data_IF_376546816060
#
_entry.id   IF_376546816060
#
_cell.length_a   1.000
_cell.length_b   1.000
_cell.length_c   1.000
_cell.angle_alpha   90.00
_cell.angle_beta   90.00
_cell.angle_gamma   90.00
#
_symmetry.space_group_name_H-M   'P 1'
#
loop_
_entity.id
_entity.type
_entity.pdbx_description
1 polymer ?
#
# COMPACT_ATOMS: atom_id res chain seq x y z
N UNK A 1 28.05 39.58 -14.84
CA UNK A 1 27.86 40.64 -13.01
C UNK A 1 26.92 41.45 -13.62
N UNK A 2 26.73 42.46 -12.01
CA UNK A 2 25.91 43.35 -11.72
C UNK A 2 26.58 44.13 -12.58
N UNK A 3 26.14 45.20 -13.42
CA UNK A 3 26.72 46.36 -14.35
C UNK A 3 26.29 47.77 -13.22
N UNK A 4 24.84 47.05 -13.64
CA UNK A 4 23.64 48.51 -12.99
C UNK A 4 22.72 47.96 -12.60
N UNK A 5 22.23 48.55 -11.37
CA UNK A 5 21.01 48.43 -10.26
C UNK A 5 20.10 50.09 -10.87
N UNK A 6 18.55 49.75 -11.21
CA UNK A 6 18.19 50.84 -11.38
C UNK A 6 17.10 50.39 -10.49
N UNK A 7 16.34 51.31 -9.57
CA UNK A 7 15.24 51.55 -8.40
C UNK A 7 14.05 52.32 -8.97
N UNK A 8 12.93 52.29 -9.01
CA UNK A 8 12.02 53.12 -9.05
C UNK A 8 11.04 53.25 -7.80
N UNK A 9 10.57 54.07 -7.13
CA UNK A 9 9.54 53.83 -6.18
C UNK A 9 9.45 52.87 -4.93
N UNK A 10 10.52 52.59 -4.50
CA UNK A 10 10.74 51.00 -3.99
C UNK A 10 10.81 51.60 -2.57
N UNK A 11 10.35 51.48 -1.60
CA UNK A 11 10.46 51.78 -0.26
C UNK A 11 10.47 53.13 -0.07
N UNK A 12 11.53 54.06 0.40
CA UNK A 12 12.54 55.39 0.82
C UNK A 12 12.94 55.37 -0.36
N UNK A 13 12.86 54.49 -1.87
CA UNK A 13 13.69 55.11 -3.17
C UNK A 13 12.59 55.55 -4.14
N UNK A 14 12.82 56.98 -4.23
CA UNK A 14 11.93 57.69 -5.57
C UNK A 14 12.62 57.04 -6.84
N UNK A 15 14.36 57.46 -7.28
CA UNK A 15 14.94 56.73 -8.20
C UNK A 15 15.91 56.55 -7.63
N UNK A 16 16.76 55.74 -8.66
CA UNK A 16 17.93 54.91 -8.55
C UNK A 16 18.60 54.65 -9.47
N UNK A 17 20.13 55.43 -10.30
CA UNK A 17 20.51 54.84 -10.59
C UNK A 17 21.77 54.60 -9.96
N UNK A 18 22.22 53.24 -10.48
CA UNK A 18 23.66 53.03 -9.56
C UNK A 18 24.37 51.90 -10.53
N UNK A 19 25.09 52.10 -10.71
CA UNK A 19 26.35 51.77 -11.97
C UNK A 19 27.55 50.90 -10.73
N UNK A 20 27.55 49.48 -11.07
CA UNK A 20 28.78 48.85 -10.19
C UNK A 20 29.51 48.26 -11.04
N UNK A 21 30.76 48.51 -10.35
CA UNK A 21 32.22 48.24 -11.23
C UNK A 21 32.32 46.37 -10.67
N UNK A 22 33.53 46.13 -11.31
CA UNK A 22 34.19 44.88 -11.28
C UNK A 22 34.78 44.81 -9.88
N UNK A 23 34.69 43.93 -8.63
CA UNK A 23 35.57 43.54 -8.00
C UNK A 23 34.57 44.32 -6.26
N UNK A 24 35.38 44.36 -5.58
CA UNK A 24 34.57 44.98 -4.42
C UNK A 24 34.57 46.89 -4.17
N UNK A 25 32.87 46.78 -4.70
CA UNK A 25 31.94 47.86 -4.36
C UNK A 25 31.42 47.66 -2.98
N UNK A 26 31.89 48.85 -2.25
CA UNK A 26 31.83 49.36 -1.15
C UNK A 26 30.59 50.11 -0.66
N UNK A 27 29.28 50.07 -0.47
CA UNK A 27 28.24 51.01 -0.31
C UNK A 27 28.38 51.77 1.56
N UNK A 28 28.82 52.72 1.36
CA UNK A 28 28.64 53.92 2.46
C UNK A 28 27.56 54.60 2.79
N UNK A 29 27.35 55.44 3.62
CA UNK A 29 26.41 56.41 4.26
C UNK A 29 25.64 56.22 5.82
N UNK A 30 24.97 57.75 6.10
CA UNK A 30 24.61 58.20 7.30
C UNK A 30 23.64 56.98 8.06
N UNK A 31 22.71 56.83 7.33
CA UNK A 31 21.71 55.41 7.90
C UNK A 31 21.39 53.82 6.96
N UNK A 32 21.28 53.12 7.95
CA UNK A 32 21.53 51.46 7.33
C UNK A 32 20.24 51.57 6.48
N UNK A 33 19.24 52.33 5.97
CA UNK A 33 17.72 52.07 6.00
C UNK A 33 18.06 52.08 4.29
N UNK A 34 19.11 52.94 3.68
CA UNK A 34 19.49 52.92 2.32
C UNK A 34 20.48 51.70 1.76
N UNK A 35 21.08 51.70 2.22
CA UNK A 35 22.00 50.34 2.22
C UNK A 35 20.90 49.04 2.17
N UNK A 36 20.02 48.73 3.02
CA UNK A 36 19.23 47.61 3.26
C UNK A 36 18.04 48.00 2.36
N UNK A 37 17.69 48.62 1.74
CA UNK A 37 17.08 49.37 0.59
C UNK A 37 17.26 48.30 -0.59
N UNK A 38 18.83 48.99 -0.96
CA UNK A 38 19.79 48.13 -2.16
C UNK A 38 20.00 46.65 -1.95
N UNK A 39 20.29 46.47 -0.91
CA UNK A 39 20.03 45.15 -0.77
C UNK A 39 19.04 44.07 -1.13
N UNK A 40 17.56 44.95 -0.69
CA UNK A 40 16.25 44.47 -0.96
C UNK A 40 16.14 44.47 -2.19
N UNK A 41 16.37 45.08 -3.16
CA UNK A 41 16.56 45.38 -4.59
C UNK A 41 17.09 44.38 -5.52
N UNK A 42 17.85 43.88 -4.29
CA UNK A 42 19.04 43.02 -5.33
C UNK A 42 18.85 41.63 -4.97
N UNK A 43 17.77 41.24 -4.18
CA UNK A 43 17.30 40.24 -3.73
C UNK A 43 15.93 39.93 -4.74
N UNK A 44 15.33 41.12 -5.35
CA UNK A 44 14.24 41.30 -5.61
C UNK A 44 14.35 40.48 -7.31
N UNK A 45 15.72 40.90 -7.57
CA UNK A 45 16.15 40.54 -9.05
C UNK A 45 16.53 38.82 -8.82
N UNK A 46 16.35 38.34 -7.81
CA UNK A 46 17.02 36.68 -7.50
C UNK A 46 15.75 36.19 -7.42
N UNK A 47 14.26 36.52 -7.52
CA UNK A 47 12.94 35.65 -7.68
C UNK A 47 12.96 35.97 -6.17
N UNK A 48 12.81 36.66 -5.67
CA UNK A 48 12.83 36.20 -4.06
C UNK A 48 11.28 37.36 -3.72
N UNK A 49 10.23 36.79 -2.47
CA UNK A 49 9.41 37.20 -2.05
C UNK A 49 9.03 38.38 -2.04
N UNK A 50 8.21 39.37 -2.30
CA UNK A 50 7.96 41.00 -2.46
C UNK A 50 7.08 41.07 -0.51
N UNK A 51 8.29 41.95 0.16
CA UNK A 51 7.61 42.26 1.48
C UNK A 51 6.77 43.20 1.16
N UNK A 52 5.70 42.91 2.50
CA UNK A 52 4.26 44.15 2.39
C UNK A 52 4.91 45.43 2.13
N UNK A 53 3.82 46.30 1.27
CA UNK A 53 4.42 47.83 1.84
C UNK A 53 5.87 48.22 1.11
N UNK A 54 6.10 47.24 0.21
CA UNK A 54 7.49 47.78 -0.71
C UNK A 54 6.89 49.05 -1.92
N UNK A 55 5.75 49.34 -2.14
CA UNK A 55 5.63 50.19 -2.85
C UNK A 55 5.34 51.42 -2.18
N UNK A 56 6.72 52.85 -2.89
CA UNK A 56 6.34 53.98 -1.58
C UNK A 56 4.99 54.61 -1.80
N UNK A 57 4.98 55.02 -0.49
CA UNK A 57 3.18 56.00 -0.31
C UNK A 57 2.88 56.90 -1.21
N UNK A 58 1.86 56.61 -1.46
CA UNK A 58 1.40 57.51 -3.02
C UNK A 58 1.48 56.85 -4.20
N UNK A 59 2.34 56.07 -4.43
CA UNK A 59 2.48 55.19 -5.74
C UNK A 59 1.90 53.70 -5.85
N UNK A 60 1.35 53.39 -7.42
CA UNK A 60 0.79 52.42 -7.24
C UNK A 60 1.95 51.12 -7.86
N UNK A 61 2.79 51.45 -8.64
CA UNK A 61 4.10 50.40 -8.78
C UNK A 61 5.39 51.17 -8.63
N UNK A 62 6.11 49.98 -8.45
CA UNK A 62 7.28 49.98 -8.34
C UNK A 62 8.07 49.01 -9.29
N UNK A 63 9.46 49.22 -9.13
CA UNK A 63 10.35 48.66 -10.25
C UNK A 63 11.76 48.34 -9.38
N UNK A 64 12.51 47.32 -10.00
CA UNK A 64 13.66 47.36 -10.25
C UNK A 64 14.26 46.42 -11.15
N UNK A 65 15.55 47.06 -11.86
CA UNK A 65 16.19 46.67 -12.95
C UNK A 65 17.62 46.50 -12.83
N UNK A 66 18.15 45.01 -12.92
CA UNK A 66 19.39 45.08 -13.20
C UNK A 66 20.02 44.71 -14.47
N UNK A 67 20.79 45.31 -14.56
CA UNK A 67 21.50 45.13 -16.00
C UNK A 67 22.95 44.00 -15.80
N UNK A 68 22.91 43.12 -16.73
CA UNK A 68 24.41 41.98 -16.22
C UNK A 68 24.76 41.82 -17.36
N UNK A 69 26.52 41.78 -17.52
CA UNK A 69 27.21 42.09 -18.25
C UNK A 69 27.22 40.48 -18.25
N UNK A 70 27.31 39.13 -19.18
CA UNK A 70 27.36 37.76 -19.26
C UNK A 70 28.91 37.50 -20.38
N UNK A 71 28.84 38.73 -20.98
CA UNK A 71 29.97 38.68 -21.94
C UNK A 71 31.18 37.45 -21.80
N UNK A 72 31.76 37.13 -20.36
CA UNK A 72 32.66 36.29 -20.33
C UNK A 72 31.72 35.67 -19.16
N UNK A 73 30.90 35.13 -19.22
CA UNK A 73 30.20 33.90 -17.86
C UNK A 73 29.44 32.99 -18.78
N UNK A 74 30.62 32.14 -19.74
CA UNK A 74 30.09 31.18 -20.89
C UNK A 74 29.34 30.05 -19.53
N UNK A 75 29.57 29.72 -18.71
CA UNK A 75 28.86 28.78 -17.62
C UNK A 75 27.44 29.30 -17.61
N UNK A 76 26.88 30.43 -17.15
CA UNK A 76 25.79 30.49 -16.56
C UNK A 76 25.22 31.37 -17.85
N UNK A 77 25.45 31.76 -19.38
CA UNK A 77 25.25 31.49 -20.23
C UNK A 77 24.49 30.53 -20.94
N UNK A 78 25.35 29.24 -20.77
CA UNK A 78 24.88 27.81 -21.45
C UNK A 78 23.40 27.20 -20.22
N UNK A 79 23.43 28.18 -18.96
CA UNK A 79 22.71 27.80 -17.86
C UNK A 79 21.29 28.11 -18.83
N UNK A 80 21.14 29.76 -18.96
CA UNK A 80 20.22 30.67 -19.51
C UNK A 80 19.62 30.31 -20.87
N UNK A 81 20.50 29.72 -21.54
CA UNK A 81 19.72 29.12 -22.50
C UNK A 81 19.05 27.49 -22.18
N UNK A 82 19.43 26.65 -21.56
CA UNK A 82 18.74 25.79 -21.53
C UNK A 82 16.99 26.39 -20.73
N UNK A 83 17.62 27.26 -20.09
CA UNK A 83 15.95 27.64 -19.35
C UNK A 83 15.19 28.30 -20.17
N UNK A 84 15.60 28.71 -21.70
CA UNK A 84 15.11 29.37 -22.69
C UNK A 84 15.33 30.57 -23.04
N UNK A 85 16.21 31.42 -22.19
CA UNK A 85 16.80 33.04 -22.37
C UNK A 85 17.92 33.14 -23.38
N UNK A 86 17.40 34.15 -24.33
CA UNK A 86 18.57 34.34 -25.08
C UNK A 86 19.06 35.37 -24.72
N UNK A 87 20.18 35.29 -25.44
CA UNK A 87 21.49 36.75 -24.50
C UNK A 87 21.21 37.91 -26.46
N UNK A 88 22.07 38.51 -26.13
CA UNK A 88 22.32 39.47 -27.28
C UNK A 88 23.63 39.08 -27.80
N UNK A 89 23.48 39.91 -28.88
CA UNK A 89 25.57 39.66 -28.91
C UNK A 89 26.24 40.42 -28.71
N UNK A 90 26.06 41.46 -28.01
CA UNK A 90 26.54 42.35 -26.52
C UNK A 90 26.72 41.17 -25.17
N UNK A 91 25.89 40.39 -25.15
CA UNK A 91 25.91 39.52 -24.13
C UNK A 91 25.35 39.76 -23.02
N UNK A 92 24.75 40.81 -22.49
CA UNK A 92 23.86 41.77 -22.33
C UNK A 92 22.63 41.30 -21.73
N UNK A 93 22.31 40.82 -20.14
CA UNK A 93 20.87 40.26 -19.58
C UNK A 93 20.52 41.42 -19.53
N UNK A 94 18.95 42.21 -19.39
CA UNK A 94 17.87 42.67 -18.73
C UNK A 94 17.03 42.27 -18.02
N UNK A 95 17.26 42.07 -16.71
CA UNK A 95 15.99 41.46 -15.66
C UNK A 95 15.57 43.05 -15.10
N UNK A 96 13.99 43.26 -15.28
CA UNK A 96 13.41 43.66 -14.12
C UNK A 96 11.83 43.11 -13.33
N UNK A 97 12.16 43.21 -12.21
CA UNK A 97 10.65 42.93 -11.28
C UNK A 97 9.94 44.23 -11.04
N UNK A 98 8.84 44.10 -11.61
CA UNK A 98 7.67 45.11 -11.42
C UNK A 98 6.47 44.85 -10.43
N UNK A 99 6.38 45.74 -9.10
CA UNK A 99 5.50 45.47 -7.93
C UNK A 99 4.24 46.35 -7.96
N UNK A 100 3.22 45.85 -8.11
CA UNK A 100 1.89 47.01 -7.96
C UNK A 100 1.16 46.85 -6.28
N UNK A 101 0.83 47.89 -6.16
CA UNK A 101 0.30 48.02 -5.08
C UNK A 101 -0.83 47.26 -4.53
N UNK A 102 -1.82 47.16 -6.24
CA UNK A 102 -2.87 46.28 -6.03
C UNK A 102 -2.84 45.20 -7.30
N UNK A 103 -3.18 44.34 -7.66
CA UNK A 103 -2.63 43.67 -8.48
C UNK A 103 -1.63 42.48 -8.56
N UNK A 104 -1.21 42.30 -9.69
CA UNK A 104 -0.45 41.34 -9.69
C UNK A 104 1.40 41.69 -10.20
N UNK A 105 2.15 41.30 -9.60
CA UNK A 105 3.43 41.73 -9.91
C UNK A 105 3.96 41.21 -11.42
N UNK A 106 4.63 41.72 -11.90
CA UNK A 106 5.50 41.42 -13.23
C UNK A 106 6.84 41.11 -13.58
N UNK A 107 7.22 39.96 -13.94
CA UNK A 107 8.83 40.28 -14.28
C UNK A 107 8.79 40.17 -15.62
N UNK A 108 9.48 40.94 -16.10
CA UNK A 108 10.85 41.53 -17.36
C UNK A 108 11.83 40.96 -17.96
N UNK A 109 12.28 40.03 -18.76
CA UNK A 109 13.60 39.56 -18.87
C UNK A 109 13.86 39.99 -20.60
N UNK A 110 15.19 41.00 -20.78
CA UNK A 110 15.41 41.26 -22.29
C UNK A 110 14.01 41.68 -22.58
N UNK A 111 13.01 42.88 -21.61
CA UNK A 111 12.23 43.53 -22.69
C UNK A 111 10.96 42.38 -22.55
N UNK A 112 10.88 41.08 -22.55
CA UNK A 112 9.81 40.50 -22.41
C UNK A 112 9.03 40.20 -21.35
N UNK A 113 7.85 39.66 -20.94
CA UNK A 113 7.17 39.02 -20.04
C UNK A 113 7.59 38.12 -19.95
N UNK A 114 7.71 37.56 -18.32
CA UNK A 114 8.15 35.78 -18.08
C UNK A 114 7.96 35.87 -16.97
N UNK A 115 7.84 34.63 -16.00
CA UNK A 115 7.43 33.94 -14.82
C UNK A 115 8.48 34.27 -13.68
N UNK A 116 8.00 34.09 -12.74
CA UNK A 116 8.58 34.65 -11.30
C UNK A 116 9.61 33.10 -11.08
N UNK A 117 9.21 31.78 -11.66
CA UNK A 117 9.92 30.60 -11.54
C UNK A 117 10.88 30.47 -12.55
N UNK A 118 11.15 30.84 -13.69
CA UNK A 118 12.22 31.41 -15.00
C UNK A 118 12.70 32.56 -14.06
N UNK A 119 12.37 33.50 -12.92
CA UNK A 119 13.43 34.42 -12.19
C UNK A 119 14.34 33.90 -11.60
N UNK A 120 13.68 33.30 -10.75
CA UNK A 120 14.46 32.46 -9.43
C UNK A 120 15.17 31.21 -9.86
N UNK A 121 15.14 31.18 -10.74
CA UNK A 121 16.21 29.69 -11.87
C UNK A 121 17.22 30.49 -12.18
N UNK A 122 17.24 31.75 -12.79
CA UNK A 122 18.03 32.36 -13.64
C UNK A 122 18.69 33.14 -12.28
N UNK A 123 17.89 33.60 -11.67
CA UNK A 123 18.31 34.82 -10.40
C UNK A 123 19.62 33.78 -9.23
N UNK A 124 19.34 32.86 -9.57
CA UNK A 124 20.28 31.78 -8.67
C UNK A 124 21.59 32.08 -9.58
N UNK A 125 22.05 32.17 -10.88
CA UNK A 125 23.05 31.92 -11.38
C UNK A 125 23.67 33.78 -11.51
N UNK A 126 22.78 34.48 -11.27
CA UNK A 126 23.49 35.54 -11.73
C UNK A 126 23.91 36.86 -10.52
N UNK A 127 23.07 36.30 -9.21
CA UNK A 127 23.23 37.30 -7.90
C UNK A 127 23.04 36.18 -7.05
N UNK A 128 23.91 36.21 -5.80
CA UNK A 128 24.01 35.86 -4.62
C UNK A 128 24.21 36.97 -3.22
N UNK A 129 22.90 36.36 -2.37
CA UNK A 129 22.69 37.92 -1.98
C UNK A 129 22.60 37.26 -0.57
N UNK A 130 23.45 37.94 0.25
CA UNK A 130 23.57 37.72 1.78
C UNK A 130 22.89 38.33 2.45
N UNK A 131 21.84 38.12 3.26
CA UNK A 131 20.94 39.02 3.82
C UNK A 131 20.43 38.92 4.86
N UNK A 132 19.49 38.86 5.65
CA UNK A 132 19.58 38.58 6.89
C UNK A 132 18.72 37.07 7.17
N UNK A 133 17.54 37.04 5.40
CA UNK A 133 17.29 35.60 5.37
C UNK A 133 17.91 34.95 5.03
N UNK A 134 19.24 34.65 4.41
CA UNK A 134 20.49 33.65 4.46
C UNK A 134 20.73 33.78 5.60
N UNK A 135 20.72 34.42 6.70
CA UNK A 135 21.30 34.20 8.19
C UNK A 135 20.20 33.27 8.82
N UNK A 136 19.14 33.01 8.15
CA UNK A 136 17.66 31.79 8.22
C UNK A 136 18.39 30.42 8.48
N UNK A 137 19.55 30.29 7.14
CA UNK A 137 19.16 29.36 6.59
C UNK A 137 19.99 28.29 7.41
N UNK A 138 21.06 29.08 8.17
CA UNK A 138 21.93 28.53 9.23
C UNK A 138 21.09 27.75 10.64
N UNK A 139 20.10 28.35 10.33
CA UNK A 139 18.78 28.26 11.80
C UNK A 139 18.48 26.68 11.13
N UNK A 140 18.46 26.20 10.13
CA UNK A 140 17.72 25.09 9.70
C UNK A 140 18.51 24.04 9.68
N UNK A 141 18.06 22.69 10.45
CA UNK A 141 18.94 21.17 10.36
C UNK A 141 19.29 20.73 8.99
N UNK A 142 18.33 21.11 8.39
CA UNK A 142 18.62 20.59 6.75
C UNK A 142 19.79 20.92 5.83
N UNK A 143 19.88 21.85 6.15
CA UNK A 143 20.98 22.78 5.57
C UNK A 143 22.13 22.38 6.38
N UNK A 144 22.41 22.54 7.90
CA UNK A 144 23.52 22.26 8.51
C UNK A 144 24.17 20.83 8.10
N UNK A 145 22.85 19.90 8.29
CA UNK A 145 23.10 18.34 7.43
C UNK A 145 24.01 18.58 6.76
N UNK A 146 22.92 18.78 5.00
CA UNK A 146 23.18 18.92 3.84
C UNK A 146 24.94 19.56 3.97
N UNK A 147 25.33 20.51 4.31
CA UNK A 147 26.78 21.18 4.64
C UNK A 147 27.81 20.17 5.14
N UNK A 148 27.29 19.29 6.03
CA UNK A 148 28.41 18.88 6.90
C UNK A 148 28.45 17.53 5.82
N UNK A 149 27.22 16.79 5.22
CA UNK A 149 27.61 15.93 4.14
C UNK A 149 28.03 16.20 2.87
N UNK A 150 28.27 17.32 2.56
CA UNK A 150 28.81 17.68 1.22
C UNK A 150 30.21 18.12 1.84
N UNK A 151 30.71 18.51 2.96
CA UNK A 151 31.78 18.65 3.09
C UNK A 151 32.71 17.39 3.11
N UNK A 152 31.65 16.25 3.83
CA UNK A 152 32.50 14.79 3.81
C UNK A 152 31.97 13.98 2.59
N UNK A 153 31.58 14.59 1.29
CA UNK A 153 31.48 14.15 0.06
C UNK A 153 30.47 12.53 0.25
N UNK A 154 29.36 12.83 1.69
CA UNK A 154 28.49 11.57 1.56
C UNK A 154 27.59 11.31 0.48
N UNK A 155 27.41 11.89 -0.66
CA UNK A 155 26.39 11.80 -2.05
C UNK A 155 25.87 10.33 -2.43
N UNK A 156 26.80 9.53 -2.43
CA UNK A 156 26.73 8.37 -2.40
C UNK A 156 25.75 7.47 -1.13
N UNK A 157 26.41 7.60 -0.27
CA UNK A 157 26.02 7.50 1.04
C UNK A 157 24.59 8.07 1.23
N UNK A 158 24.36 8.97 0.94
CA UNK A 158 22.65 9.26 1.19
C UNK A 158 22.02 8.68 -0.28
N UNK A 159 22.29 8.65 -1.16
CA UNK A 159 21.89 7.64 -2.35
C UNK A 159 21.82 6.34 -1.87
N UNK A 160 22.44 5.36 -1.31
CA UNK A 160 21.71 4.15 -1.03
C UNK A 160 20.92 4.34 0.13
N UNK A 161 21.11 5.29 1.23
CA UNK A 161 20.09 5.16 2.58
C UNK A 161 18.79 5.64 1.83
N UNK A 162 18.92 6.50 1.07
CA UNK A 162 17.30 7.36 0.01
C UNK A 162 16.62 5.58 -0.51
N UNK A 163 17.35 4.98 -1.65
CA UNK A 163 16.92 4.09 -2.19
C UNK A 163 16.70 2.81 -1.40
N UNK A 164 17.48 2.32 -0.46
CA UNK A 164 16.85 1.44 0.60
C UNK A 164 15.50 2.01 1.49
N UNK A 165 15.86 2.92 1.73
CA UNK A 165 14.24 3.83 2.59
C UNK A 165 13.17 3.68 1.69
N UNK A 166 13.40 4.08 0.46
CA UNK A 166 12.37 4.29 -0.78
C UNK A 166 11.52 2.71 -1.07
N UNK A 167 12.80 1.62 -0.96
CA UNK A 167 12.19 0.31 -0.74
C UNK A 167 11.84 -0.42 -0.24
N UNK A 168 12.14 -0.20 1.24
CA UNK A 168 11.14 -0.33 2.61
C UNK A 168 9.97 0.39 2.66
N UNK A 169 9.92 1.31 2.35
CA UNK A 169 8.62 2.08 2.55
C UNK A 169 7.68 1.45 1.70
N UNK A 170 8.23 0.73 0.34
CA UNK A 170 7.29 0.66 -0.82
C UNK A 170 6.55 -0.91 -0.22
N UNK A 171 7.29 -1.60 0.58
CA UNK A 171 7.60 -2.87 0.75
C UNK A 171 6.52 -3.29 2.09
N UNK A 172 6.33 -2.14 2.92
CA UNK A 172 5.48 -1.66 4.17
C UNK A 172 4.34 -1.24 3.93
N UNK A 173 3.77 -0.24 2.60
CA UNK A 173 3.17 -0.32 2.35
C UNK A 173 2.41 -0.95 1.63
N UNK A 174 2.42 -1.24 0.99
CA UNK A 174 1.66 -3.63 0.11
C UNK A 174 1.78 -3.87 1.40
N UNK A 175 2.23 -4.44 2.40
CA UNK A 175 2.05 -4.92 3.39
C UNK A 175 1.03 -5.07 4.16
N UNK A 176 0.84 -3.42 4.58
CA UNK A 176 -0.18 -3.26 5.26
C UNK A 176 -2.00 -2.86 4.27
N UNK A 177 -1.32 -2.81 3.23
CA UNK A 177 -2.62 -2.67 2.13
C UNK A 177 -3.29 -4.12 2.12
N UNK A 178 -2.35 -5.63 2.03
CA UNK A 178 -2.80 -6.48 1.88
C UNK A 178 -3.32 -7.51 3.15
N UNK A 179 -2.81 -6.43 4.40
CA UNK A 179 -3.27 -6.84 5.81
C UNK A 179 -4.62 -6.71 5.89
N UNK A 180 -5.00 -5.01 5.48
CA UNK A 180 -6.03 -4.71 5.48
C UNK A 180 -7.00 -5.55 4.41
N UNK A 181 -7.16 -5.67 3.27
CA UNK A 181 -7.72 -7.06 2.87
C UNK A 181 -7.82 -7.99 3.33
N UNK A 182 -6.94 -8.79 3.48
CA UNK A 182 -7.63 -9.88 4.34
C UNK A 182 -8.25 -10.03 5.25
N UNK A 183 -7.80 -9.00 6.42
CA UNK A 183 -8.36 -8.20 7.96
C UNK A 183 -10.18 -8.43 7.37
N UNK A 184 -10.12 -7.50 6.12
CA UNK A 184 -11.43 -7.70 5.99
C UNK A 184 -11.87 -8.59 5.39
N UNK A 185 -11.72 -9.34 4.94
CA UNK A 185 -12.31 -10.52 4.25
C UNK A 185 -12.38 -11.93 5.68
N UNK A 186 -11.60 -11.81 7.05
CA UNK A 186 -11.69 -12.46 7.57
C UNK A 186 -13.36 -13.36 8.30
N UNK A 187 -13.75 -12.43 8.35
CA UNK A 187 -15.16 -12.86 8.69
C UNK A 187 -15.75 -13.70 7.78
N UNK A 188 -15.61 -13.45 6.75
CA UNK A 188 -16.11 -13.63 5.55
C UNK A 188 -15.73 -15.77 5.30
N UNK A 189 -14.15 -15.60 5.18
CA UNK A 189 -13.60 -16.82 5.39
C UNK A 189 -14.25 -17.63 6.74
N UNK A 190 -14.21 -17.22 8.00
CA UNK A 190 -14.99 -18.08 9.13
C UNK A 190 -16.09 -18.77 8.30
N UNK A 191 -16.80 -18.13 8.07
CA UNK A 191 -18.66 -18.02 7.19
C UNK A 191 -18.36 -19.39 6.37
N UNK A 192 -17.38 -19.37 5.35
CA UNK A 192 -16.81 -19.93 4.36
C UNK A 192 -16.57 -21.59 4.94
N UNK A 193 -15.97 -21.10 6.13
CA UNK A 193 -15.16 -22.47 6.95
C UNK A 193 -16.35 -23.36 7.26
N UNK A 194 -17.00 -22.53 7.99
CA UNK A 194 -17.95 -23.55 8.91
C UNK A 194 -19.19 -24.16 7.84
N UNK A 195 -19.42 -23.40 6.88
CA UNK A 195 -20.88 -23.91 5.50
C UNK A 195 -19.60 -25.31 5.01
N UNK A 196 -18.14 -25.20 4.58
CA UNK A 196 -17.67 -26.32 3.87
C UNK A 196 -17.57 -26.93 5.23
N UNK A 197 -17.77 -26.89 5.93
CA UNK A 197 -17.61 -27.95 7.05
C UNK A 197 -18.48 -28.67 7.43
N UNK A 198 -19.69 -27.74 7.53
CA UNK A 198 -21.18 -28.62 7.29
C UNK A 198 -21.36 -29.51 6.49
N UNK A 199 -21.54 -28.96 5.49
CA UNK A 199 -21.61 -29.60 3.69
C UNK A 199 -20.65 -30.95 3.87
N UNK A 200 -19.44 -30.83 4.12
CA UNK A 200 -18.35 -31.93 4.33
C UNK A 200 -18.73 -32.89 5.19
N UNK A 201 -19.00 -32.36 6.29
CA UNK A 201 -19.86 -33.36 7.53
C UNK A 201 -20.51 -34.45 7.09
N UNK A 202 -21.94 -33.58 6.43
CA UNK A 202 -22.77 -34.39 5.70
C UNK A 202 -23.29 -35.43 4.63
N UNK A 203 -21.79 -34.93 3.68
CA UNK A 203 -21.76 -36.38 3.09
C UNK A 203 -23.00 -36.47 1.84
N UNK A 204 -23.06 -35.91 1.62
CA UNK A 204 -23.89 -36.02 0.95
C UNK A 204 -23.69 -36.70 -0.94
N UNK A 205 -24.64 -37.49 -1.21
CA UNK A 205 -24.60 -37.93 -2.47
C UNK A 205 -26.18 -38.05 -3.22
N UNK A 206 -25.79 -37.67 -4.39
CA UNK A 206 -27.29 -37.42 -5.74
C UNK A 206 -27.53 -38.33 -5.50
N UNK A 207 -27.22 -39.50 -5.52
CA UNK A 207 -27.85 -40.87 -5.84
C UNK A 207 -28.85 -41.56 -4.76
N UNK A 208 -28.23 -41.30 -3.38
CA UNK A 208 -28.75 -41.67 -1.88
C UNK A 208 -30.30 -41.14 -1.68
N UNK A 209 -30.62 -39.75 -1.96
CA UNK A 209 -32.06 -38.66 -1.79
C UNK A 209 -33.07 -39.17 -2.44
N UNK A 210 -33.06 -40.16 -3.88
CA UNK A 210 -34.52 -40.45 -4.00
C UNK A 210 -34.90 -41.64 -3.57
N UNK A 211 -33.80 -42.74 -3.14
CA UNK A 211 -34.44 -43.81 -2.26
C UNK A 211 -34.66 -43.67 -1.02
N UNK A 212 -34.19 -42.78 -0.27
CA UNK A 212 -34.98 -42.49 0.85
C UNK A 212 -36.41 -42.74 0.97
N UNK A 213 -36.72 -42.11 0.57
CA UNK A 213 -38.77 -42.20 0.44
C UNK A 213 -39.14 -43.23 0.58
N UNK A 214 -38.34 -44.18 -0.67
CA UNK A 214 -39.12 -45.72 -1.00
C UNK A 214 -38.58 -46.50 0.66
N UNK A 215 -37.45 -46.32 0.87
CA UNK A 215 -36.74 -47.07 2.10
C UNK A 215 -38.04 -46.86 3.36
N UNK A 216 -38.12 -45.86 3.51
CA UNK A 216 -38.89 -44.97 4.98
C UNK A 216 -40.22 -45.41 4.34
N UNK A 217 -40.51 -45.95 3.38
CA UNK A 217 -42.32 -46.27 3.25
C UNK A 217 -41.65 -47.71 3.60
N UNK A 218 -41.10 -48.73 3.02
CA UNK A 218 -41.10 -50.05 3.70
C UNK A 218 -40.59 -50.49 4.81
N UNK A 219 -39.53 -49.82 5.31
CA UNK A 219 -39.32 -50.02 6.62
C UNK A 219 -40.45 -49.57 7.67
N UNK A 220 -40.96 -48.60 7.36
CA UNK A 220 -42.53 -48.05 8.47
C UNK A 220 -43.50 -48.71 8.43
N UNK A 221 -43.61 -49.78 7.44
CA UNK A 221 -44.89 -51.03 6.91
C UNK A 221 -44.20 -52.39 7.05
N UNK A 222 -43.01 -52.10 7.75
CA UNK A 222 -42.01 -53.39 7.53
C UNK A 222 -42.97 -54.77 8.33
N UNK A 223 -43.85 -54.55 9.64
CA UNK A 223 -44.11 -55.68 10.46
C UNK A 223 -45.60 -56.25 9.25
N UNK A 224 -46.52 -54.69 9.08
CA UNK A 224 -47.56 -55.24 8.39
C UNK A 224 -47.08 -55.51 7.15
N UNK A 225 -46.19 -55.44 6.00
CA UNK A 225 -45.66 -56.09 5.09
C UNK A 225 -45.40 -57.67 5.50
N UNK A 226 -44.89 -57.94 6.34
CA UNK A 226 -44.06 -59.15 6.54
C UNK A 226 -45.02 -60.13 6.97
N UNK A 227 -46.30 -59.71 7.61
CA UNK A 227 -47.54 -60.59 7.85
C UNK A 227 -48.24 -61.13 6.45
N UNK A 228 -48.50 -60.02 5.66
CA UNK A 228 -49.35 -59.59 4.43
C UNK A 228 -48.19 -61.08 3.33
N UNK A 229 -46.99 -60.60 3.43
CA UNK A 229 -46.25 -61.30 2.54
C UNK A 229 -46.42 -63.04 3.10
N UNK A 230 -45.82 -63.18 4.33
CA UNK A 230 -45.87 -64.59 5.41
C UNK A 230 -47.25 -65.21 4.35
N UNK A 231 -48.46 -64.09 4.91
CA UNK A 231 -49.65 -64.89 4.79
C UNK A 231 -50.40 -65.27 3.16
N UNK A 232 -49.41 -64.79 2.42
CA UNK A 232 -48.93 -64.79 0.43
C UNK A 232 -48.73 -66.12 0.48
N UNK A 233 -47.70 -66.21 0.88
CA UNK A 233 -46.31 -67.23 0.82
C UNK A 233 -47.33 -68.18 0.94
N UNK A 234 -47.80 -68.66 2.76
CA UNK A 234 -48.31 -69.56 3.33
C UNK A 234 -49.86 -70.59 1.98
N UNK A 235 -50.63 -69.23 1.48
CA UNK A 235 -51.64 -69.47 0.48
C UNK A 235 -51.15 -70.19 -0.67
N UNK A 236 -49.89 -69.66 -1.01
CA UNK A 236 -49.12 -70.03 -2.13
C UNK A 236 -48.36 -71.34 -2.48
N UNK A 237 -47.66 -72.09 -0.95
CA UNK A 237 -46.67 -73.04 -1.05
C UNK A 237 -46.68 -73.69 0.48
N UNK A 238 -47.31 -73.19 1.24
CA UNK A 238 -47.35 -73.42 2.49
C UNK A 238 -48.80 -74.04 3.61
N UNK A 239 -49.74 -74.31 3.20
CA UNK A 239 -51.38 -74.83 3.63
C UNK A 239 -51.63 -76.08 3.41
N UNK A 240 -52.67 -76.19 4.12
CA UNK A 240 -53.32 -77.67 4.32
C UNK A 240 -53.58 -77.94 2.85
N UNK A 241 -54.13 -76.62 2.47
CA UNK A 241 -54.96 -76.63 0.90
C UNK A 241 -53.69 -75.13 0.39
N UNK A 242 -53.45 -75.17 -0.64
CA UNK A 242 -52.34 -73.89 -1.36
C UNK A 242 -52.89 -74.12 -2.82
N UNK A 243 -52.76 -72.99 -3.71
CA UNK A 243 -52.27 -72.49 -4.92
C UNK A 243 -51.80 -72.94 -5.51
N UNK A 244 -50.75 -73.73 -5.64
CA UNK A 244 -49.71 -74.61 -6.04
C UNK A 244 -50.21 -76.08 -5.96
N UNK A 245 -50.12 -76.79 -5.20
CA UNK A 245 -50.75 -77.71 -4.80
C UNK A 245 -52.03 -78.43 -5.59
N UNK A 246 -53.39 -76.93 -5.46
CA UNK A 246 -54.48 -77.45 -6.32
C UNK A 246 -54.23 -77.35 -7.97
N UNK A 247 -53.25 -76.11 -8.51
CA UNK A 247 -53.15 -76.21 -10.01
C UNK A 247 -52.33 -77.28 -9.97
N UNK A 248 -51.30 -77.94 -9.50
CA UNK A 248 -50.94 -79.26 -9.52
C UNK A 248 -51.74 -80.79 -9.86
N UNK A 249 -52.67 -80.74 -9.08
CA UNK A 249 -54.04 -81.26 -9.11
C UNK A 249 -54.84 -81.47 -10.57
N UNK A 250 -54.95 -80.69 -10.78
CA UNK A 250 -55.74 -79.94 -11.73
C UNK A 250 -54.56 -80.14 -13.08
N UNK A 251 -53.35 -79.52 -13.09
CA UNK A 251 -53.00 -80.71 -14.43
C UNK A 251 -52.32 -82.07 -13.95
N UNK A 252 -52.32 -82.93 -13.28
CA UNK A 252 -52.29 -84.27 -13.41
C UNK A 252 -53.58 -84.77 -13.64
N UNK A 253 -54.73 -84.46 -13.32
CA UNK A 253 -56.01 -84.77 -13.42
C UNK A 253 -56.68 -84.52 -15.09
N UNK A 254 -56.08 -83.36 -15.98
CA UNK A 254 -56.53 -83.13 -17.16
C UNK A 254 -55.21 -83.66 -17.97
N UNK A 255 -53.80 -84.53 -17.40
CA UNK A 255 -52.98 -84.88 -18.24
C UNK A 255 -53.63 -85.99 -19.22
N UNK A 256 -53.94 -87.01 -18.27
CA UNK A 256 -54.63 -88.21 -19.12
C UNK A 256 -55.70 -87.99 -20.63
N UNK A 257 -56.01 -86.82 -20.32
CA UNK A 257 -56.59 -86.33 -21.68
C UNK A 257 -55.91 -85.13 -22.46
N UNK A 258 -54.68 -84.96 -22.40
CA UNK A 258 -53.81 -84.30 -23.14
C UNK A 258 -53.77 -84.65 -24.85
N UNK A 259 -54.04 -84.11 -25.98
CA UNK A 259 -54.24 -84.33 -27.00
C UNK A 259 -55.46 -85.08 -27.54
N UNK A 260 -56.57 -85.15 -27.12
CA UNK A 260 -57.96 -85.50 -27.02
C UNK A 260 -58.75 -85.04 -27.32
N UNK A 261 -58.49 -83.43 -26.97
CA UNK A 261 -59.43 -82.71 -27.18
C UNK A 261 -59.27 -80.97 -27.07
N UNK A 262 -58.83 -80.36 -28.40
CA UNK A 262 -58.01 -79.25 -28.23
C UNK A 262 -58.86 -78.39 -27.64
N UNK A 263 -59.89 -77.88 -26.88
CA UNK A 263 -60.30 -77.23 -26.11
C UNK A 263 -60.18 -77.85 -24.58
N UNK A 264 -59.81 -79.08 -24.29
CA UNK A 264 -59.10 -78.85 -22.66
C UNK A 264 -57.68 -79.08 -23.06
N UNK A 265 -56.77 -78.92 -24.50
CA UNK A 265 -55.49 -78.32 -24.30
C UNK A 265 -55.66 -76.88 -24.12
N UNK A 266 -55.79 -76.06 -24.66
CA UNK A 266 -56.35 -74.70 -24.41
C UNK A 266 -56.46 -74.28 -22.93
N UNK A 267 -57.47 -75.38 -22.33
CA UNK A 267 -56.66 -75.27 -20.82
C UNK A 267 -56.06 -75.33 -19.58
N UNK A 268 -55.24 -76.93 -20.34
CA UNK A 268 -54.00 -77.53 -19.64
C UNK A 268 -53.17 -76.26 -20.21
N UNK A 269 -52.93 -75.60 -21.11
CA UNK A 269 -51.83 -74.67 -21.60
C UNK A 269 -51.88 -73.13 -20.44
N UNK A 270 -53.00 -73.06 -20.02
CA UNK A 270 -53.14 -71.99 -19.11
C UNK A 270 -53.22 -72.18 -17.55
N UNK A 271 -53.60 -73.61 -17.63
CA UNK A 271 -52.99 -74.60 -15.92
C UNK A 271 -51.42 -74.01 -15.92
N UNK A 272 -51.06 -74.72 -16.81
CA UNK A 272 -49.45 -74.43 -16.58
C UNK A 272 -48.84 -72.92 -16.74
N UNK A 273 -49.16 -72.21 -17.53
CA UNK A 273 -48.90 -70.49 -17.08
C UNK A 273 -49.28 -70.25 -15.73
N UNK A 274 -50.11 -70.58 -14.98
CA UNK A 274 -51.06 -70.08 -13.89
C UNK A 274 -50.01 -71.14 -13.05
N UNK A 275 -49.14 -72.12 -12.81
CA UNK A 275 -48.46 -72.62 -11.98
C UNK A 275 -47.04 -72.42 -12.14
N UNK A 276 -46.74 -71.91 -13.24
CA UNK A 276 -45.70 -71.23 -13.34
C UNK A 276 -45.40 -69.64 -12.92
N UNK A 277 -46.44 -69.07 -12.87
CA UNK A 277 -46.48 -67.60 -12.31
C UNK A 277 -46.90 -67.57 -11.25
N UNK A 278 -47.35 -68.46 -10.19
CA UNK A 278 -47.44 -68.96 -8.83
C UNK A 278 -46.73 -69.51 -8.23
N UNK A 279 -45.34 -70.33 -8.96
CA UNK A 279 -44.39 -70.52 -8.73
C UNK A 279 -43.05 -69.31 -8.22
N UNK A 280 -43.25 -68.46 -9.46
CA UNK A 280 -42.31 -67.55 -9.52
C UNK A 280 -42.90 -66.01 -8.65
N UNK A 281 -44.44 -65.98 -8.34
CA UNK A 281 -44.76 -65.00 -7.08
C UNK A 281 -44.21 -65.71 -6.03
N UNK A 282 -44.04 -66.67 -5.33
CA UNK A 282 -44.17 -67.67 -4.74
C UNK A 282 -42.39 -67.50 -4.38
N UNK A 283 -41.71 -67.71 -4.89
CA UNK A 283 -39.77 -67.15 -5.07
C UNK A 283 -40.01 -65.84 -4.55
N UNK A 284 -40.33 -64.49 -5.31
CA UNK A 284 -40.51 -63.77 -5.26
C UNK A 284 -40.90 -62.65 -3.60
N UNK A 285 -41.85 -63.58 -2.94
CA UNK A 285 -42.74 -63.42 -1.89
C UNK A 285 -41.51 -63.77 -0.66
N UNK A 286 -40.79 -64.76 -1.38
CA UNK A 286 -40.09 -65.83 -0.26
C UNK A 286 -38.40 -64.64 -0.01
N UNK A 287 -38.14 -64.13 -1.01
CA UNK A 287 -37.31 -63.59 -1.19
C UNK A 287 -36.92 -62.64 -0.88
N UNK A 288 -38.18 -61.52 -0.50
CA UNK A 288 -38.85 -60.22 -0.16
C UNK A 288 -38.86 -60.26 1.78
N UNK A 289 -39.43 -61.70 1.64
CA UNK A 289 -39.55 -61.99 3.51
C UNK A 289 -38.18 -62.45 4.39
N UNK A 290 -36.45 -63.09 3.23
CA UNK A 290 -35.74 -62.95 3.64
C UNK A 290 -34.64 -61.76 3.25
N UNK A 291 -35.20 -60.34 3.20
CA UNK A 291 -34.61 -59.21 2.80
C UNK A 291 -35.48 -58.91 3.96
N UNK A 292 -36.63 -58.58 4.45
CA UNK A 292 -36.91 -57.16 4.87
C UNK A 292 -36.43 -57.39 6.63
N UNK A 293 -36.51 -56.25 6.37
CA UNK A 293 -35.62 -56.10 8.08
C UNK A 293 -36.07 -54.77 8.79
N UNK A 294 -36.79 -55.61 10.76
CA UNK A 294 -37.58 -55.01 11.37
C UNK A 294 -36.93 -54.16 12.58
N UNK A 295 -35.64 -54.04 12.25
CA UNK A 295 -34.86 -53.67 13.15
C UNK A 295 -35.36 -51.53 13.24
N UNK A 296 -36.11 -51.39 13.89
CA UNK A 296 -36.34 -50.41 15.01
C UNK A 296 -35.43 -49.14 14.51
N UNK A 297 -34.25 -49.09 14.62
CA UNK A 297 -32.83 -48.25 14.72
C UNK A 297 -32.82 -48.06 13.32
N UNK A 298 -32.96 -48.59 12.37
CA UNK A 298 -32.86 -48.36 11.10
C UNK A 298 -33.69 -47.30 10.43
N UNK A 299 -35.12 -47.37 10.72
CA UNK A 299 -36.18 -46.47 10.21
C UNK A 299 -35.33 -44.94 10.74
N UNK A 300 -35.38 -44.99 12.40
CA UNK A 300 -35.27 -43.72 12.73
C UNK A 300 -33.49 -43.04 11.98
N UNK A 301 -32.69 -43.87 11.54
CA UNK A 301 -31.36 -43.28 11.21
C UNK A 301 -31.77 -42.73 9.75
N UNK A 302 -33.09 -43.64 8.83
CA UNK A 302 -33.31 -43.01 7.41
C UNK A 302 -33.76 -41.87 7.43
N UNK A 303 -34.61 -41.76 8.64
CA UNK A 303 -35.65 -40.35 8.87
C UNK A 303 -34.80 -39.42 9.35
N UNK A 304 -33.85 -39.63 9.91
CA UNK A 304 -32.68 -38.29 10.27
C UNK A 304 -31.19 -38.18 9.46
N UNK A 305 -31.45 -39.21 8.24
CA UNK A 305 -31.29 -38.92 6.92
C UNK A 305 -31.64 -38.04 6.27
N UNK A 306 -33.07 -38.67 5.92
CA UNK A 306 -33.88 -37.93 4.65
C UNK A 306 -33.90 -36.11 5.61
N UNK A 307 -33.82 -35.76 7.06
CA UNK A 307 -33.97 -34.71 7.28
C UNK A 307 -32.98 -33.70 7.47
N UNK A 308 -31.70 -34.60 7.43
CA UNK A 308 -30.15 -33.65 6.99
C UNK A 308 -30.88 -33.18 5.53
N UNK A 309 -30.90 -33.75 4.87
CA UNK A 309 -31.09 -33.57 3.25
C UNK A 309 -31.79 -32.52 2.82
N UNK A 310 -32.91 -32.19 3.66
CA UNK A 310 -33.84 -31.18 3.94
C UNK A 310 -33.44 -30.13 4.89
N UNK A 311 -33.10 -30.11 5.80
CA UNK A 311 -32.67 -29.48 6.19
C UNK A 311 -31.38 -28.57 5.66
N UNK A 312 -30.14 -28.89 4.94
CA UNK A 312 -29.92 -28.91 4.31
C UNK A 312 -29.79 -27.73 3.08
N UNK A 313 -31.02 -28.17 2.23
CA UNK A 313 -31.19 -27.72 1.16
C UNK A 313 -32.07 -26.73 1.33
N UNK A 314 -32.80 -26.40 3.01
CA UNK A 314 -33.22 -25.16 2.95
C UNK A 314 -32.89 -24.48 3.93
N UNK A 315 -31.66 -24.60 4.41
CA UNK A 315 -30.63 -23.49 4.99
C UNK A 315 -29.85 -22.82 3.89
N UNK A 316 -29.40 -23.64 2.76
CA UNK A 316 -28.66 -23.15 1.49
C UNK A 316 -29.42 -22.91 0.38
N UNK A 317 -30.88 -23.37 0.18
CA UNK A 317 -31.69 -22.87 -0.52
C UNK A 317 -30.98 -23.71 -2.17
N UNK A 318 -30.79 -24.69 -1.96
CA UNK A 318 -30.22 -25.30 -3.18
C UNK A 318 -30.31 -26.59 -3.05
N UNK A 319 -30.52 -27.64 -4.45
CA UNK A 319 -30.46 -29.08 -4.30
C UNK A 319 -29.26 -29.91 -4.04
N UNK A 320 -29.33 -30.81 -3.96
CA UNK A 320 -28.34 -32.15 -3.45
C UNK A 320 -26.82 -31.37 -4.44
N UNK A 321 -27.39 -31.74 -6.33
CA UNK A 321 -26.27 -31.41 -6.85
C UNK A 321 -25.86 -29.92 -6.95
N UNK A 322 -26.56 -28.85 -6.53
CA UNK A 322 -25.78 -27.41 -6.30
C UNK A 322 -25.21 -27.34 -5.02
N UNK A 323 -25.44 -27.81 -4.06
CA UNK A 323 -25.15 -28.27 -3.02
C UNK A 323 -23.73 -28.54 -2.98
N UNK A 324 -23.07 -29.78 -3.53
CA UNK A 324 -21.96 -30.09 -4.18
C UNK A 324 -20.71 -29.40 -4.56
N UNK A 325 -21.64 -28.86 -5.62
CA UNK A 325 -21.29 -28.02 -6.15
C UNK A 325 -20.72 -26.47 -5.28
N UNK A 326 -21.94 -26.48 -4.55
CA UNK A 326 -21.72 -25.36 -3.47
C UNK A 326 -20.06 -25.62 -2.63
N UNK A 327 -19.91 -26.87 -2.13
CA UNK A 327 -18.82 -27.14 -1.48
C UNK A 327 -17.29 -27.24 -1.98
N UNK A 328 -17.77 -27.75 -3.33
CA UNK A 328 -16.72 -27.65 -4.25
C UNK A 328 -15.82 -25.85 -4.28
N UNK A 329 -16.79 -25.12 -4.75
CA UNK A 329 -16.59 -23.60 -4.66
C UNK A 329 -16.27 -22.98 -3.71
N UNK A 330 -16.65 -23.53 -2.18
CA UNK A 330 -15.89 -22.85 -1.05
C UNK A 330 -15.14 -22.88 -0.64
N UNK A 331 -14.73 -24.58 -0.79
CA UNK A 331 -13.14 -25.24 -0.77
C UNK A 331 -12.51 -24.46 -1.56
N UNK A 332 -12.19 -24.26 -3.23
CA UNK A 332 -11.51 -23.69 -3.69
C UNK A 332 -11.69 -21.48 -3.26
N UNK A 333 -12.49 -20.80 -2.72
CA UNK A 333 -12.23 -19.86 -2.20
C UNK A 333 -11.46 -19.98 -0.52
N UNK A 334 -11.58 -20.40 -0.03
CA UNK A 334 -10.82 -21.09 0.99
C UNK A 334 -9.57 -20.74 0.62
N UNK A 335 -8.93 -22.06 -0.23
CA UNK A 335 -8.03 -22.08 -0.46
C UNK A 335 -6.97 -21.16 -1.30
N UNK A 336 -7.52 -20.27 -1.88
CA UNK A 336 -7.47 -19.13 -2.86
C UNK A 336 -7.02 -17.91 -1.60
N UNK A 337 -7.77 -17.97 -0.09
CA UNK A 337 -7.77 -16.71 0.29
C UNK A 337 -6.67 -17.14 1.84
N UNK A 338 -6.26 -18.77 1.88
CA UNK A 338 -5.50 -19.07 3.04
C UNK A 338 -3.92 -18.92 1.89
N UNK A 339 -3.50 -19.13 0.90
CA UNK A 339 -2.51 -18.97 0.09
C UNK A 339 -2.19 -17.55 -0.07
N UNK A 340 -3.13 -16.39 0.06
CA UNK A 340 -3.12 -14.78 0.22
C UNK A 340 -2.19 -14.59 1.64
N UNK A 341 -2.50 -15.32 2.44
CA UNK A 341 -1.61 -15.74 3.84
C UNK A 341 -0.43 -15.77 3.87
N UNK A 342 -0.39 -16.91 2.92
CA UNK A 342 1.31 -17.54 2.98
C UNK A 342 2.20 -16.02 2.19
N UNK A 343 1.51 -15.09 0.85
CA UNK A 343 2.26 -14.70 0.10
C UNK A 343 2.47 -12.81 1.46
N UNK A 344 1.81 -12.91 2.11
CA UNK A 344 2.00 -12.22 3.34
C UNK A 344 2.96 -12.52 4.33
N UNK A 345 3.34 -13.92 4.80
CA UNK A 345 4.20 -13.84 5.35
C UNK A 345 5.74 -13.58 4.61
N UNK A 346 5.53 -14.20 3.33
CA UNK A 346 6.63 -13.70 2.49
C UNK A 346 7.08 -12.56 2.42
N UNK A 347 5.71 -11.73 2.19
CA UNK A 347 6.16 -10.35 2.15
C UNK A 347 6.47 -9.81 3.14
N UNK A 348 5.85 -10.01 4.59
CA UNK A 348 7.05 -9.63 5.50
C UNK A 348 8.16 -9.79 6.19
N UNK A 349 8.56 -10.65 5.48
CA UNK A 349 10.20 -10.72 5.64
C UNK A 349 10.90 -10.58 4.72
N UNK A 350 10.69 -10.05 3.41
CA UNK A 350 10.82 -8.84 2.54
C UNK A 350 11.64 -8.11 2.95
N UNK A 351 9.81 -7.28 3.70
CA UNK A 351 9.91 -5.80 4.49
C UNK A 351 10.79 -5.89 5.28
N UNK A 352 11.21 -6.83 6.08
CA UNK A 352 12.50 -6.86 7.66
C UNK A 352 13.62 -6.81 6.94
N UNK A 353 13.60 -7.82 5.71
CA UNK A 353 15.21 -7.35 5.22
C UNK A 353 15.49 -6.43 4.52
N UNK A 354 14.60 -5.42 4.03
CA UNK A 354 14.50 -3.92 3.64
C UNK A 354 14.61 -3.31 4.62
N UNK A 355 14.32 -3.34 5.89
CA UNK A 355 14.23 -2.89 7.37
C UNK A 355 16.05 -2.82 7.50
N UNK A 356 16.32 -3.96 7.65
CA UNK A 356 17.75 -3.85 8.08
C UNK A 356 18.95 -3.28 7.00
N UNK A 357 18.34 -3.61 5.99
CA UNK A 357 19.28 -2.96 4.61
C UNK A 357 19.31 -1.24 4.72
N UNK A 358 18.09 -0.78 4.91
CA UNK A 358 17.48 0.47 5.55
C UNK A 358 18.56 1.16 6.88
N UNK A 359 18.88 0.19 8.03
CA UNK A 359 19.49 0.41 9.07
C UNK A 359 20.80 0.47 8.57
N UNK A 360 21.15 -1.01 7.96
CA UNK A 360 22.78 -1.08 7.82
C UNK A 360 23.11 0.35 7.15
N UNK A 361 22.82 0.94 5.92
CA UNK A 361 23.02 2.26 5.03
C UNK A 361 22.98 3.30 5.96
N UNK A 362 22.35 3.68 7.12
CA UNK A 362 21.76 4.40 7.76
C UNK A 362 22.86 4.65 8.84
N UNK A 363 23.42 3.26 9.17
CA UNK A 363 24.72 2.65 9.67
C UNK A 363 26.02 4.16 9.90
N UNK A 364 25.99 3.41 8.19
CA UNK A 364 27.06 3.58 7.76
C UNK A 364 27.48 5.32 7.23
N UNK A 365 26.27 5.97 6.66
CA UNK A 365 26.41 7.01 7.25
C UNK A 365 26.29 7.71 8.26
N UNK A 366 26.10 7.58 9.10
CA UNK A 366 26.12 7.91 10.68
C UNK A 366 27.67 7.83 10.89
N UNK A 367 28.26 6.65 10.76
CA UNK A 367 29.66 6.19 11.22
C UNK A 367 30.55 7.56 10.13
N UNK A 368 30.37 8.31 9.11
CA UNK A 368 30.71 8.62 7.94
C UNK A 368 30.81 10.33 8.37
N UNK A 369 29.62 10.98 9.30
CA UNK A 369 29.22 11.84 9.91
C UNK A 369 29.96 12.17 10.81
N UNK A 370 30.01 10.97 11.82
CA UNK A 370 30.55 11.12 12.69
C UNK A 370 32.25 11.45 13.08
N UNK A 371 32.89 10.61 12.15
CA UNK A 371 34.31 10.31 12.19
C UNK A 371 34.76 11.81 11.24
N UNK A 372 34.37 12.26 9.74
CA UNK A 372 34.05 13.52 9.69
C UNK A 372 33.72 15.16 10.79
N UNK A 373 33.01 15.04 11.62
CA UNK A 373 32.26 16.15 11.70
C UNK A 373 33.87 17.17 12.64
N UNK A 374 34.47 16.39 13.55
CA UNK A 374 35.58 17.07 14.04
C UNK A 374 36.29 17.64 13.24
N UNK A 375 36.48 17.07 12.07
CA UNK A 375 37.46 17.72 10.98
C UNK A 375 36.85 18.79 10.14
N UNK A 376 35.35 18.63 9.86
CA UNK A 376 34.68 19.81 9.53
C UNK A 376 34.80 21.15 10.10
N UNK A 377 34.46 20.78 11.50
CA UNK A 377 34.26 22.13 12.52
C UNK A 377 35.68 22.92 12.76
N UNK A 378 36.68 21.73 12.70
CA UNK A 378 37.94 22.61 12.70
C UNK A 378 38.50 23.63 11.02
N UNK A 379 38.19 23.16 10.21
CA UNK A 379 38.35 23.79 8.90
C UNK A 379 37.69 25.45 8.76
N UNK A 380 36.34 24.86 9.49
CA UNK A 380 35.02 26.02 9.28
C UNK A 380 35.79 27.28 10.07
N UNK A 381 36.54 26.75 11.48
CA UNK A 381 37.10 27.65 12.61
C UNK A 381 38.39 28.28 12.59
N UNK A 382 39.19 27.54 11.17
CA UNK A 382 40.45 27.90 10.49
C UNK A 382 40.12 29.31 9.59
N UNK A 383 38.63 29.16 8.96
CA UNK A 383 38.28 29.93 7.79
C UNK A 383 37.15 31.49 8.65
N UNK A 384 36.50 30.89 9.71
CA UNK A 384 35.57 32.23 9.77
C UNK A 384 36.64 32.80 11.18
N UNK A 385 37.44 32.03 11.97
CA UNK A 385 38.54 33.39 12.93
C UNK A 385 38.69 34.28 12.70
N UNK A 386 39.67 34.61 11.26
CA UNK A 386 40.08 35.85 10.95
C UNK A 386 38.95 36.50 10.95
N UNK A 387 37.71 36.80 10.89
CA UNK A 387 36.65 37.12 10.69
C UNK A 387 36.18 37.66 11.52
N UNK A 388 37.09 38.57 12.41
CA UNK A 388 36.50 39.47 13.97
C UNK A 388 36.11 38.64 14.81
N UNK A 389 36.44 37.10 14.92
CA UNK A 389 36.14 36.29 15.76
C UNK A 389 37.10 35.34 16.17
N UNK A 390 37.93 35.51 17.00
CA UNK A 390 39.20 35.20 17.02
C UNK A 390 39.14 33.90 18.22
N UNK A 391 38.64 33.49 18.98
CA UNK A 391 38.00 32.58 19.42
C UNK A 391 36.53 32.14 19.63
N UNK A 392 36.41 31.85 18.30
CA UNK A 392 35.43 31.19 17.99
C UNK A 392 35.72 29.33 17.98
N UNK A 393 34.81 28.74 18.37
CA UNK A 393 34.48 27.44 18.78
C UNK A 393 33.71 26.85 17.93
N UNK A 394 33.26 25.77 17.28
CA UNK A 394 32.67 25.32 16.52
C UNK A 394 32.51 24.05 16.12
N UNK A 395 31.21 23.53 16.69
CA UNK A 395 31.59 21.76 16.80
C UNK A 395 30.09 21.53 15.71
N UNK A 396 30.72 20.52 14.68
CA UNK A 396 28.96 19.88 13.81
C UNK A 396 28.51 18.63 15.44
N UNK A 397 27.67 18.50 15.51
CA UNK A 397 27.14 17.25 16.45
C UNK A 397 26.42 16.45 16.01
N UNK A 398 26.58 15.18 15.65
CA UNK A 398 25.53 13.89 15.03
C UNK A 398 25.30 13.35 16.37
N UNK A 399 23.79 13.32 15.97
CA UNK A 399 23.24 12.30 17.26
C UNK A 399 21.94 11.54 16.47
N UNK A 400 21.77 10.31 17.26
CA UNK A 400 20.65 9.59 16.98
C UNK A 400 19.38 10.30 17.18
N UNK A 401 18.18 10.11 16.00
CA UNK A 401 17.19 10.80 15.75
C UNK A 401 16.55 9.75 16.56
N UNK A 402 16.05 9.93 17.35
CA UNK A 402 15.05 9.04 18.29
C UNK A 402 13.78 8.44 18.15
N UNK A 403 13.15 7.37 17.91
CA UNK A 403 12.11 7.70 17.83
C UNK A 403 11.11 7.10 18.91
N UNK A 404 10.31 7.45 19.09
CA UNK A 404 9.31 6.83 20.36
C UNK A 404 8.73 5.17 20.18
N UNK A 405 8.07 5.11 18.88
CA UNK A 405 7.44 3.98 18.67
C UNK A 405 7.61 3.85 16.89
N UNK A 406 7.60 2.67 16.52
CA UNK A 406 7.82 2.38 14.66
C UNK A 406 9.08 2.78 14.27
N UNK A 407 10.06 3.15 14.78
CA UNK A 407 11.37 3.26 14.53
C UNK A 407 12.01 1.96 14.44
N UNK A 408 13.52 2.17 13.26
CA UNK A 408 14.00 1.48 13.04
C UNK A 408 15.22 1.24 14.12
N UNK A 409 15.97 -0.43 14.50
CA UNK A 409 17.01 -0.32 15.07
C UNK A 409 18.17 -0.24 14.37
N UNK A 410 19.04 1.07 14.79
CA UNK A 410 20.21 1.51 14.20
C UNK A 410 21.56 1.73 15.26
N UNK A 411 22.38 0.30 15.24
CA UNK A 411 23.44 0.15 16.06
C UNK A 411 22.79 0.30 17.70
N UNK A 412 21.38 -0.27 18.13
CA UNK A 412 20.66 -0.67 19.51
C UNK A 412 20.11 0.57 19.97
N UNK A 413 19.99 1.38 18.71
CA UNK A 413 19.11 2.63 19.23
C UNK A 413 17.91 2.71 18.29
N UNK A 414 16.86 2.68 18.55
CA UNK A 414 15.65 2.95 17.80
C UNK A 414 15.36 4.65 17.33
N UNK A 415 15.64 4.32 16.08
CA UNK A 415 15.81 5.59 15.50
C UNK A 415 14.34 5.88 14.45
N UNK A 416 13.83 7.02 14.40
CA UNK A 416 13.19 7.75 13.32
C UNK A 416 14.11 8.08 12.30
N UNK A 417 14.17 6.92 10.95
CA UNK A 417 15.53 6.87 9.64
C UNK A 417 14.03 6.94 8.30
N UNK A 418 14.80 8.22 8.11
CA UNK A 418 14.65 8.68 7.06
C UNK A 418 15.33 9.11 5.61
N UNK A 419 14.63 9.24 4.45
CA UNK A 419 15.49 9.15 3.41
C UNK A 419 16.69 10.08 3.52
N UNK A 420 17.07 10.94 4.49
CA UNK A 420 18.64 11.92 4.71
C UNK A 420 19.19 10.94 6.00
N UNK A 421 18.97 10.14 6.47
CA UNK A 421 19.30 9.37 7.36
C UNK A 421 18.57 8.97 8.44
N UNK A 422 19.43 8.45 9.53
CA UNK A 422 18.99 8.51 11.16
C UNK A 422 19.61 9.43 12.05
N UNK A 423 19.90 10.16 11.89
CA UNK A 423 20.47 11.43 12.59
C UNK A 423 19.68 12.77 12.29
N UNK A 424 20.08 13.19 13.57
CA UNK A 424 19.94 15.11 13.62
C UNK A 424 21.73 15.59 14.11
N UNK A 425 21.82 15.95 13.10
CA UNK A 425 23.17 16.52 12.62
C UNK A 425 22.75 18.26 13.11
N UNK A 426 23.62 18.90 14.03
CA UNK A 426 23.70 20.31 14.88
C UNK A 426 24.88 20.85 14.56
N UNK A 427 25.21 22.46 14.56
CA UNK A 427 25.96 22.76 14.28
C UNK A 427 26.24 23.62 15.56
N UNK A 428 26.81 23.64 16.53
CA UNK A 428 27.08 24.49 17.64
C UNK A 428 28.36 24.89 17.61
N UNK A 429 28.20 26.50 18.59
CA UNK A 429 29.20 27.89 18.24
C UNK A 429 29.31 28.07 19.89
N UNK A 430 30.29 28.46 20.22
CA UNK A 430 30.78 29.74 21.19
C UNK A 430 31.62 30.83 20.33
N UNK A 431 30.94 32.00 20.51
CA UNK A 431 31.31 33.16 19.87
C UNK A 431 32.66 33.55 20.52
N UNK A 432 33.08 33.41 22.24
CA UNK A 432 33.86 33.93 23.28
C UNK A 432 34.34 33.23 24.01
N UNK A 433 34.93 33.10 25.02
CA UNK A 433 35.50 32.74 26.19
C UNK A 433 34.86 33.14 27.27
N UNK A 434 33.61 32.22 28.02
CA UNK A 434 33.46 32.27 28.67
C UNK A 434 31.35 32.84 28.48
N UNK A 435 31.03 32.48 26.86
CA UNK A 435 30.22 32.58 26.74
C UNK A 435 29.50 31.00 26.40
N UNK A 436 27.88 31.37 26.40
CA UNK A 436 27.37 30.12 26.92
C UNK A 436 27.55 28.95 25.25
N UNK A 437 27.99 27.72 25.66
CA UNK A 437 27.73 27.22 23.72
C UNK A 437 26.74 26.35 23.65
N UNK A 438 26.12 26.73 22.59
CA UNK A 438 24.52 25.80 21.90
C UNK A 438 24.44 25.74 20.42
N UNK A 439 23.24 25.72 20.22
CA UNK A 439 23.09 25.91 18.38
C UNK A 439 23.29 27.22 18.00
N UNK A 440 23.66 27.22 16.85
CA UNK A 440 23.81 28.11 16.17
C UNK A 440 22.56 29.23 15.49
N UNK A 441 21.48 28.84 15.58
CA UNK A 441 20.00 28.83 15.29
C UNK A 441 20.07 29.71 16.75
N UNK A 442 20.40 29.34 17.53
CA UNK A 442 19.48 30.23 19.05
C UNK A 442 20.67 31.08 19.49
N UNK A 443 21.98 31.08 19.61
CA UNK A 443 23.01 31.97 20.10
C UNK A 443 23.99 33.01 19.59
N UNK A 444 23.68 33.01 18.34
CA UNK A 444 24.61 33.41 17.30
C UNK A 444 23.47 34.82 17.08
N UNK A 445 24.10 36.10 17.30
CA UNK A 445 23.52 37.35 16.58
C UNK A 445 23.35 37.65 15.44
N UNK A 446 22.42 38.47 15.35
CA UNK A 446 23.11 38.36 13.36
C UNK A 446 24.16 39.20 12.49
N UNK A 447 24.88 39.71 13.35
CA UNK A 447 26.23 40.47 12.67
C UNK A 447 27.14 39.00 12.91
N UNK A 448 27.34 37.89 13.80
CA UNK A 448 27.61 36.96 13.78
C UNK A 448 27.57 35.86 12.74
N UNK A 449 26.02 35.78 12.66
CA UNK A 449 25.80 34.63 11.63
C UNK A 449 25.69 35.23 10.09
N UNK A 450 26.62 36.11 9.75
CA UNK A 450 26.70 36.89 8.47
C UNK A 450 28.32 36.66 8.09
N UNK A 451 29.14 35.92 9.37
CA UNK A 451 30.49 35.75 9.09
C UNK A 451 30.48 34.34 9.54
N UNK A 452 29.77 33.85 9.99
CA UNK A 452 29.82 32.23 9.71
C UNK A 452 28.69 31.80 8.64
#
# INVERSE_FOLDING_TARGET
MLVELRINQLGLVDELVLPVASGLTILTGETGAGKSMIAGAMALLTGQAVPKDLVRGGEELAWVEGVFDLSARRRTCARLRKCGVTLGADGMLVTRREIRRNGRNRVVINGMLSSLALLQQIGAALLSVQSQDQQRELSRPAFVRDLLDEMLECADLRGAVRDAHAAWRALDADLESRRQEVAAGREQLDIWRYQRDELATASLDVDEEPGLDESIVVKRHAAELQESAAAALQALTGGEIDAQGLLGRALRALSAAEGKSARLDGALGQLREAEAAAAEAAVAIERFLDAIDLDPGGLDELEDRKALYCELRRKYRRDVPDLLEYLRLLTERIARQESSTDDLSALATRRDDAAHAVAGAALELRRRRIAGAGGVSRLAEEVIRPLALPDLELQFSVSPRRAAEGGLDVDGELCDVRADGADEVDLFVRPNPGERSGKVAEIVSGGERSRI
#
